data_IF_862049627045
#
_entry.id   IF_862049627045
#
_cell.length_a   1.000
_cell.length_b   1.000
_cell.length_c   1.000
_cell.angle_alpha   90.00
_cell.angle_beta   90.00
_cell.angle_gamma   90.00
#
_symmetry.space_group_name_H-M   'P 1'
#
loop_
_entity.id
_entity.type
_entity.pdbx_description
1 polymer ?
#
# COMPACT_ATOMS: atom_id res chain seq x y z
N UNK A 1 23.82 46.05 -10.92
CA UNK A 1 22.11 45.73 -11.50
C UNK A 1 21.98 44.99 -13.01
N UNK A 2 22.96 45.10 -13.85
CA UNK A 2 22.72 44.55 -15.23
C UNK A 2 22.35 43.03 -15.26
N UNK A 3 23.32 42.15 -14.37
CA UNK A 3 23.24 40.78 -14.25
C UNK A 3 21.83 40.62 -13.51
N UNK A 4 21.18 40.84 -12.60
CA UNK A 4 20.05 41.00 -12.05
C UNK A 4 19.35 41.02 -13.04
N UNK A 5 19.04 42.04 -14.08
CA UNK A 5 18.29 42.44 -14.75
C UNK A 5 17.47 41.38 -16.18
N UNK A 6 18.96 41.00 -16.31
CA UNK A 6 18.86 39.74 -17.37
C UNK A 6 18.33 38.47 -17.07
N UNK A 7 18.16 37.87 -15.99
CA UNK A 7 18.10 36.83 -15.34
C UNK A 7 16.51 36.47 -14.25
N UNK A 8 16.19 37.84 -13.87
CA UNK A 8 15.06 37.72 -13.47
C UNK A 8 13.68 38.59 -13.81
N UNK A 9 12.59 38.37 -13.92
CA UNK A 9 11.30 39.36 -14.03
C UNK A 9 11.26 40.79 -13.04
N UNK A 10 11.62 41.72 -13.27
CA UNK A 10 11.51 43.09 -12.50
C UNK A 10 10.64 43.56 -12.39
N UNK A 11 9.63 44.52 -11.73
CA UNK A 11 9.30 45.64 -11.71
C UNK A 11 9.53 46.07 -10.64
N UNK A 12 9.11 47.55 -11.34
CA UNK A 12 9.15 48.74 -9.95
C UNK A 12 7.94 50.05 -9.64
N UNK A 13 7.56 49.81 -8.18
CA UNK A 13 6.39 50.32 -8.06
C UNK A 13 6.54 51.51 -7.32
N UNK A 14 5.65 53.02 -7.37
CA UNK A 14 5.80 54.23 -6.23
C UNK A 14 5.50 53.43 -5.05
N UNK A 15 5.67 54.43 -3.42
CA UNK A 15 5.01 53.68 -2.35
C UNK A 15 3.23 53.88 -2.48
N UNK A 16 2.69 53.73 -3.03
CA UNK A 16 1.34 53.81 -3.41
C UNK A 16 1.21 52.57 -4.07
N UNK A 17 2.09 52.08 -5.19
CA UNK A 17 1.86 50.63 -5.80
C UNK A 17 1.71 50.98 -7.25
N UNK A 18 1.95 51.78 -7.62
CA UNK A 18 1.61 52.28 -8.95
C UNK A 18 3.15 52.15 -10.04
N UNK A 19 2.61 50.93 -11.01
CA UNK A 19 4.15 51.05 -11.99
C UNK A 19 4.77 52.07 -12.38
N UNK A 20 6.31 52.31 -12.03
CA UNK A 20 7.17 53.09 -12.79
C UNK A 20 7.65 52.67 -13.59
N UNK A 21 8.40 50.99 -13.77
CA UNK A 21 8.87 50.57 -14.84
C UNK A 21 9.10 49.08 -14.78
N UNK A 22 9.08 48.05 -15.65
CA UNK A 22 8.77 46.62 -16.01
C UNK A 22 10.43 46.22 -16.97
N UNK A 23 10.81 45.06 -17.01
CA UNK A 23 11.62 44.32 -18.04
C UNK A 23 11.01 44.06 -18.52
N UNK A 24 11.85 43.10 -19.93
CA UNK A 24 11.81 42.26 -20.59
C UNK A 24 11.23 40.85 -20.13
N UNK A 25 11.57 40.83 -18.95
CA UNK A 25 11.42 38.93 -18.76
C UNK A 25 9.99 39.30 -17.85
N UNK A 26 9.53 40.10 -16.98
CA UNK A 26 8.31 40.35 -16.57
C UNK A 26 7.28 40.78 -17.81
N UNK A 27 7.51 41.00 -18.80
CA UNK A 27 6.60 41.21 -19.60
C UNK A 27 6.60 39.97 -20.37
N UNK A 28 7.72 39.51 -20.98
CA UNK A 28 7.11 37.73 -21.32
C UNK A 28 6.67 37.34 -20.21
N UNK A 29 7.22 37.28 -18.80
CA UNK A 29 6.15 36.48 -17.65
C UNK A 29 4.56 36.62 -17.50
N UNK A 30 4.31 37.36 -17.88
CA UNK A 30 2.64 38.24 -17.44
C UNK A 30 2.02 38.37 -18.91
N UNK A 31 2.71 37.63 -19.60
CA UNK A 31 2.21 37.59 -21.10
C UNK A 31 2.23 38.40 -22.17
N UNK A 32 2.74 39.95 -21.75
CA UNK A 32 2.76 40.92 -22.82
C UNK A 32 3.50 40.86 -23.72
N UNK A 33 4.03 41.90 -25.13
CA UNK A 33 5.05 41.47 -26.14
C UNK A 33 6.04 42.65 -25.27
N UNK A 34 7.49 42.87 -25.88
CA UNK A 34 8.27 42.90 -25.16
C UNK A 34 7.82 44.87 -25.60
N UNK A 35 7.40 45.20 -26.07
CA UNK A 35 6.98 46.62 -26.59
C UNK A 35 5.53 47.02 -25.93
N UNK A 36 5.62 46.22 -24.98
CA UNK A 36 3.98 46.29 -24.22
C UNK A 36 4.18 47.10 -22.87
N UNK A 37 5.36 47.94 -22.76
CA UNK A 37 5.70 48.04 -21.45
C UNK A 37 4.55 49.99 -20.59
N UNK A 38 4.64 50.57 -22.06
CA UNK A 38 3.70 51.66 -21.70
C UNK A 38 2.37 51.25 -20.99
N UNK A 39 1.83 49.97 -21.71
CA UNK A 39 0.52 49.49 -21.07
C UNK A 39 0.34 49.39 -19.81
N UNK A 40 1.18 49.09 -18.75
CA UNK A 40 1.56 49.13 -17.70
C UNK A 40 2.21 49.94 -16.95
N UNK A 41 2.70 51.01 -16.98
CA UNK A 41 3.14 52.23 -16.33
C UNK A 41 1.88 52.81 -15.84
N UNK A 42 2.16 53.14 -14.46
CA UNK A 42 0.75 53.87 -14.10
C UNK A 42 -0.53 53.23 -13.85
N UNK A 43 -0.70 51.99 -14.11
CA UNK A 43 -0.93 51.11 -13.54
C UNK A 43 -1.10 50.61 -11.88
N UNK A 44 -1.79 50.34 -11.29
CA UNK A 44 -1.64 49.87 -9.89
C UNK A 44 -1.25 48.01 -10.05
N UNK A 45 -0.38 47.46 -8.65
CA UNK A 45 -0.29 46.05 -8.81
C UNK A 45 -1.19 45.89 -8.59
N UNK A 46 -2.57 46.19 -8.22
CA UNK A 46 -3.88 45.21 -7.87
C UNK A 46 -4.67 44.77 -9.13
N UNK A 47 -3.78 44.94 -10.24
CA UNK A 47 -4.12 44.33 -11.96
C UNK A 47 -3.85 42.95 -11.68
N UNK A 48 -2.52 42.54 -10.76
CA UNK A 48 -1.86 41.05 -10.80
C UNK A 48 -2.37 40.32 -9.53
N UNK A 49 -3.66 40.77 -9.21
CA UNK A 49 -4.10 40.22 -7.58
C UNK A 49 -5.62 39.69 -8.13
N UNK A 50 -5.93 39.26 -7.60
CA UNK A 50 -7.19 38.69 -7.20
C UNK A 50 -8.26 39.99 -7.03
N UNK A 51 -9.65 40.07 -7.26
CA UNK A 51 -10.32 41.07 -6.83
C UNK A 51 -10.40 41.14 -5.61
N UNK A 52 -10.47 39.72 -5.04
CA UNK A 52 -10.77 39.56 -3.22
C UNK A 52 -9.51 39.96 -2.52
N UNK A 53 -8.60 39.43 -3.10
CA UNK A 53 -7.28 40.01 -2.29
C UNK A 53 -7.06 41.30 -2.34
N UNK A 54 -7.06 42.03 -3.13
CA UNK A 54 -7.07 43.27 -3.69
C UNK A 54 -7.81 44.48 -2.95
N UNK A 55 -8.86 43.66 -2.24
CA UNK A 55 -9.53 44.49 -0.64
C UNK A 55 -9.54 44.35 0.32
N UNK A 56 -8.63 42.92 0.82
CA UNK A 56 -8.43 42.54 2.08
C UNK A 56 -7.51 43.22 3.06
N UNK A 57 -7.82 43.15 4.39
CA UNK A 57 -6.76 43.89 5.08
C UNK A 57 -5.03 43.28 5.10
N UNK A 58 -5.11 41.97 4.93
CA UNK A 58 -3.54 41.42 4.35
C UNK A 58 -2.61 42.25 3.28
N UNK A 59 -3.96 42.86 2.19
CA UNK A 59 -3.38 43.45 0.92
C UNK A 59 -2.53 44.90 1.60
N UNK A 60 -3.51 45.72 2.14
CA UNK A 60 -3.15 47.14 2.88
C UNK A 60 -1.81 46.78 3.97
N UNK A 61 -2.10 45.96 4.78
CA UNK A 61 -0.05 45.46 5.61
C UNK A 61 0.54 45.30 4.48
N UNK A 62 0.38 44.59 3.63
CA UNK A 62 1.72 43.94 2.67
C UNK A 62 2.52 45.53 2.20
N UNK A 63 1.66 46.40 1.80
CA UNK A 63 1.90 47.95 1.41
C UNK A 63 2.10 48.44 2.51
N UNK A 64 1.56 48.51 3.93
CA UNK A 64 2.23 49.29 4.85
C UNK A 64 3.54 48.51 5.78
N UNK A 65 3.88 47.16 5.38
CA UNK A 65 5.21 46.70 5.73
C UNK A 65 6.54 47.00 4.99
N UNK A 66 5.78 47.22 3.30
CA UNK A 66 6.90 47.94 2.49
C UNK A 66 7.18 49.35 2.42
N UNK A 67 6.29 50.08 3.31
CA UNK A 67 6.53 51.98 3.10
C UNK A 67 7.40 52.06 4.72
N UNK A 68 7.52 50.88 5.55
CA UNK A 68 7.89 51.05 6.58
C UNK A 68 9.82 51.01 6.47
N UNK A 69 9.95 49.77 5.50
CA UNK A 69 11.11 49.56 4.79
C UNK A 69 11.49 47.97 5.13
N UNK A 70 10.67 47.75 5.44
CA UNK A 70 10.84 46.28 5.38
C UNK A 70 10.57 45.50 3.78
N UNK A 71 11.49 44.63 3.62
CA UNK A 71 11.08 43.61 2.24
C UNK A 71 10.06 42.21 2.68
N UNK A 72 9.37 42.16 1.76
CA UNK A 72 8.38 40.93 1.61
C UNK A 72 8.72 39.76 1.19
N UNK A 73 8.98 38.52 0.71
CA UNK A 73 9.32 37.50 0.27
C UNK A 73 8.41 36.30 0.70
N UNK A 74 8.15 35.38 -0.77
CA UNK A 74 7.02 34.51 -0.85
C UNK A 74 7.25 33.97 -1.84
N UNK A 75 6.26 32.84 -2.16
CA UNK A 75 5.68 32.67 -3.39
C UNK A 75 4.28 33.15 -3.04
N UNK A 76 3.78 33.50 -4.98
CA UNK A 76 2.80 34.40 -5.08
C UNK A 76 1.80 33.80 -6.68
N UNK A 77 0.53 33.11 -6.38
CA UNK A 77 -0.41 33.33 -7.64
C UNK A 77 -0.01 34.58 -7.91
N UNK A 78 -0.45 34.85 -9.50
CA UNK A 78 -0.79 36.14 -9.97
C UNK A 78 -1.22 36.01 -11.31
N UNK A 79 -2.35 36.80 -11.65
CA UNK A 79 -2.98 36.35 -13.28
C UNK A 79 -2.27 37.56 -14.12
N UNK A 80 -1.96 36.48 -15.24
CA UNK A 80 -1.67 37.29 -16.37
C UNK A 80 -2.38 37.95 -17.27
N UNK A 81 -2.18 38.98 -18.09
CA UNK A 81 -3.12 39.51 -18.96
C UNK A 81 -4.33 38.75 -19.56
N UNK A 82 -3.81 37.54 -20.03
CA UNK A 82 -5.08 36.85 -20.55
C UNK A 82 -5.81 35.85 -19.26
N UNK A 83 -5.75 36.60 -18.08
CA UNK A 83 -6.64 35.74 -17.02
C UNK A 83 -5.81 34.94 -16.33
N UNK A 84 -5.01 34.06 -17.09
CA UNK A 84 -4.32 32.92 -16.62
C UNK A 84 -3.79 33.02 -15.41
N UNK A 85 -3.27 32.10 -14.40
CA UNK A 85 -2.43 32.15 -13.40
C UNK A 85 -0.76 32.00 -13.54
N UNK A 86 -0.35 32.59 -12.88
CA UNK A 86 1.52 32.48 -12.67
C UNK A 86 1.73 32.13 -11.63
N UNK A 87 2.87 31.65 -10.88
CA UNK A 87 3.30 31.29 -9.58
C UNK A 87 4.80 31.87 -9.98
N UNK A 88 4.80 32.73 -8.89
CA UNK A 88 6.15 33.76 -8.99
C UNK A 88 6.83 33.03 -7.31
N UNK A 89 7.56 32.85 -7.39
CA UNK A 89 8.59 33.03 -6.12
C UNK A 89 9.24 34.50 -6.75
N UNK A 90 8.85 35.64 -5.56
CA UNK A 90 9.32 36.80 -5.40
C UNK A 90 9.86 37.50 -3.85
N UNK A 91 10.53 38.50 -4.19
CA UNK A 91 11.02 39.55 -3.24
C UNK A 91 10.35 40.67 -3.93
N UNK A 92 9.96 41.71 -2.49
CA UNK A 92 9.60 42.75 -3.02
C UNK A 92 10.61 43.90 -1.82
N UNK A 93 11.54 44.56 -2.48
CA UNK A 93 12.11 45.56 -1.83
C UNK A 93 12.52 47.02 -1.53
N UNK A 94 12.55 47.54 -0.79
CA UNK A 94 12.24 49.11 -0.93
C UNK A 94 13.68 49.40 -0.97
N UNK A 95 13.74 50.80 -2.08
CA UNK A 95 15.07 51.39 -2.76
C UNK A 95 14.92 52.62 -1.73
N UNK A 96 16.26 52.83 -1.05
CA UNK A 96 16.05 53.74 0.02
C UNK A 96 16.95 55.12 -1.39
N UNK A 97 17.34 56.08 -0.57
CA UNK A 97 18.16 57.16 -1.34
C UNK A 97 18.69 57.62 -0.51
N UNK A 98 20.47 58.52 -0.73
CA UNK A 98 21.01 58.70 -0.13
C UNK A 98 20.82 59.35 1.12
N UNK A 99 19.81 59.98 1.47
CA UNK A 99 19.30 60.34 3.46
C UNK A 99 18.25 59.31 3.64
N UNK A 100 18.21 57.79 3.18
CA UNK A 100 17.58 57.17 3.82
C UNK A 100 16.14 57.22 3.86
N UNK A 101 14.94 57.94 2.52
CA UNK A 101 14.16 57.61 2.48
C UNK A 101 13.87 56.59 1.26
N UNK A 102 12.63 56.09 1.45
CA UNK A 102 12.48 54.86 0.51
C UNK A 102 11.58 55.81 -0.73
N UNK A 103 12.40 55.66 -1.98
CA UNK A 103 11.62 56.51 -3.12
C UNK A 103 11.15 55.02 -3.99
N UNK A 104 11.26 54.05 -3.67
CA UNK A 104 10.39 52.86 -4.62
C UNK A 104 10.26 51.60 -4.09
N UNK A 105 9.71 50.91 -5.08
CA UNK A 105 9.44 49.40 -4.20
C UNK A 105 9.98 48.40 -5.37
N UNK A 106 11.35 47.72 -5.49
CA UNK A 106 11.44 46.81 -6.21
C UNK A 106 11.30 45.08 -5.97
N UNK A 107 10.61 44.87 -7.11
CA UNK A 107 9.80 43.50 -7.39
C UNK A 107 10.84 42.35 -8.16
N UNK A 108 11.81 41.49 -7.56
CA UNK A 108 12.41 40.41 -8.21
C UNK A 108 11.69 39.38 -7.99
N UNK A 109 11.26 38.98 -9.42
CA UNK A 109 10.45 37.39 -9.00
C UNK A 109 11.06 36.80 -10.33
N UNK A 110 11.16 34.96 -10.31
CA UNK A 110 11.06 34.08 -10.75
C UNK A 110 9.87 32.87 -11.03
N UNK A 111 9.71 32.66 -12.52
CA UNK A 111 8.31 31.78 -12.26
C UNK A 111 8.30 30.09 -12.02
N UNK A 112 7.76 30.02 -10.94
CA UNK A 112 8.02 28.46 -10.19
C UNK A 112 6.63 27.90 -11.26
N UNK A 113 6.28 28.23 -11.68
CA UNK A 113 4.77 27.54 -12.21
C UNK A 113 4.92 25.79 -12.46
N UNK A 114 5.92 25.64 -13.25
CA UNK A 114 6.47 24.03 -13.69
C UNK A 114 6.60 23.59 -12.40
N UNK A 115 7.57 24.07 -11.84
CA UNK A 115 7.86 23.75 -9.80
C UNK A 115 6.24 23.34 -9.28
N UNK A 116 5.43 24.18 -9.01
CA UNK A 116 4.32 23.85 -8.84
C UNK A 116 3.35 23.09 -9.16
N UNK A 117 3.24 23.06 -10.74
CA UNK A 117 2.66 21.95 -11.15
C UNK A 117 3.44 20.52 -11.21
N UNK A 118 4.56 20.65 -11.24
CA UNK A 118 5.09 19.43 -10.75
C UNK A 118 5.19 18.58 -9.35
N UNK A 119 5.10 19.70 -8.34
CA UNK A 119 4.91 19.19 -7.06
C UNK A 119 3.44 18.75 -6.90
N UNK A 120 2.50 19.39 -7.26
CA UNK A 120 1.16 18.93 -7.09
C UNK A 120 1.18 17.29 -7.93
N UNK A 121 1.27 17.31 -9.18
CA UNK A 121 1.48 15.66 -10.04
C UNK A 121 1.94 14.48 -8.96
N UNK A 122 3.15 15.13 -8.42
CA UNK A 122 3.69 14.19 -7.39
C UNK A 122 2.93 14.09 -6.10
N UNK A 123 2.49 14.76 -5.80
CA UNK A 123 1.30 14.80 -4.41
C UNK A 123 0.81 13.77 -4.79
N UNK A 124 -0.32 13.53 -5.99
CA UNK A 124 -1.64 13.07 -6.31
C UNK A 124 -1.32 11.69 -6.41
N UNK A 125 0.38 11.72 -7.37
CA UNK A 125 0.33 10.17 -7.71
C UNK A 125 0.98 9.52 -6.43
N UNK A 126 1.45 9.88 -5.24
CA UNK A 126 1.69 9.98 -3.63
C UNK A 126 0.89 8.89 -3.34
N UNK A 127 -0.41 10.11 -3.27
CA UNK A 127 -1.60 9.89 -2.80
C UNK A 127 -2.28 8.60 -3.37
N UNK A 128 -2.10 8.30 -4.74
CA UNK A 128 -3.04 7.66 -5.39
C UNK A 128 -1.76 5.83 -5.25
N UNK A 129 -0.86 6.09 -5.05
CA UNK A 129 -0.21 4.91 -4.66
C UNK A 129 0.26 4.13 -3.06
N UNK A 130 -0.46 5.04 -2.87
CA UNK A 130 -0.33 4.89 -1.08
C UNK A 130 -2.23 4.43 -1.36
N UNK A 131 -2.84 4.53 -1.68
CA UNK A 131 -3.90 3.83 -1.83
C UNK A 131 -4.35 2.30 -2.26
N UNK A 132 -3.66 2.38 -3.36
CA UNK A 132 -2.93 1.02 -3.76
C UNK A 132 -2.45 0.44 -3.07
N UNK A 133 -1.33 0.57 -2.31
CA UNK A 133 -0.53 -0.37 -1.42
C UNK A 133 -1.39 -0.94 -0.01
N UNK A 134 -2.36 -0.23 -0.08
CA UNK A 134 -3.16 -0.26 1.18
C UNK A 134 -4.10 -1.19 0.95
N UNK A 135 -4.93 -0.97 -0.35
CA UNK A 135 -5.47 -2.66 -0.85
C UNK A 135 -4.77 -3.76 -1.31
N UNK A 136 -3.32 -3.54 -1.57
CA UNK A 136 -2.88 -4.55 -1.78
C UNK A 136 -2.40 -5.28 -1.00
N UNK A 137 -2.22 -4.35 0.57
CA UNK A 137 -1.75 -5.19 2.03
C UNK A 137 -3.19 -5.69 2.55
N UNK A 138 -4.36 -5.61 2.17
CA UNK A 138 -5.89 -5.84 2.73
C UNK A 138 -5.96 -7.11 1.50
N UNK A 139 -5.85 -7.55 0.80
CA UNK A 139 -6.08 -8.66 -0.60
C UNK A 139 -4.66 -9.50 0.01
N UNK A 140 -3.89 -9.19 0.77
CA UNK A 140 -2.77 -10.33 0.98
C UNK A 140 -3.61 -11.00 2.40
N UNK A 141 -3.92 -10.00 3.07
CA UNK A 141 -3.97 -10.50 4.79
C UNK A 141 -5.40 -11.57 4.25
N UNK A 142 -6.47 -10.90 3.62
CA UNK A 142 -7.95 -11.80 3.05
C UNK A 142 -6.94 -13.31 2.23
N UNK A 143 -6.44 -13.19 1.15
CA UNK A 143 -5.44 -14.25 0.89
C UNK A 143 -4.78 -15.00 1.96
N UNK A 144 -4.00 -14.71 3.11
CA UNK A 144 -3.73 -15.98 4.25
C UNK A 144 -4.85 -16.63 5.40
N UNK A 145 -5.80 -15.65 5.55
CA UNK A 145 -6.92 -16.52 6.08
C UNK A 145 -7.79 -16.97 5.26
N UNK A 146 -7.78 -16.96 3.98
CA UNK A 146 -8.38 -18.26 3.50
C UNK A 146 -7.72 -19.44 3.07
N UNK A 147 -6.66 -19.22 2.62
CA UNK A 147 -5.13 -20.01 2.90
C UNK A 147 -4.98 -21.06 4.47
N UNK A 148 -5.17 -19.89 5.33
CA UNK A 148 -5.11 -20.53 6.61
C UNK A 148 -6.61 -21.69 6.73
N UNK A 149 -7.95 -21.61 6.53
CA UNK A 149 -8.71 -22.08 6.39
C UNK A 149 -8.65 -23.08 5.32
N UNK A 150 -8.43 -23.21 4.69
CA UNK A 150 -8.16 -24.35 3.98
C UNK A 150 -7.67 -25.31 3.63
N UNK A 151 -6.39 -24.75 4.88
CA UNK A 151 -5.58 -25.71 5.17
C UNK A 151 -6.30 -26.43 6.60
N UNK A 152 -6.91 -25.88 7.28
CA UNK A 152 -7.55 -26.53 8.34
C UNK A 152 -8.88 -27.57 7.84
N UNK A 153 -9.49 -26.87 6.80
CA UNK A 153 -10.43 -28.06 6.15
C UNK A 153 -9.64 -29.42 6.03
N UNK A 154 -8.65 -28.82 5.14
CA UNK A 154 -7.94 -30.32 4.33
C UNK A 154 -7.39 -31.23 5.65
N UNK A 155 -6.86 -30.46 6.84
CA UNK A 155 -6.37 -31.42 7.81
C UNK A 155 -7.19 -32.26 8.75
N UNK A 156 -8.46 -31.48 8.38
CA UNK A 156 -9.89 -32.33 9.03
C UNK A 156 -10.04 -33.41 8.65
N UNK A 157 -10.30 -33.16 7.05
CA UNK A 157 -10.91 -34.04 6.06
C UNK A 157 -9.39 -35.35 6.43
N UNK A 158 -8.65 -34.92 6.12
CA UNK A 158 -7.50 -36.09 6.29
C UNK A 158 -7.70 -37.15 7.37
N UNK A 159 -7.79 -36.31 9.15
CA UNK A 159 -8.40 -37.33 10.21
C UNK A 159 -9.53 -38.03 9.79
N UNK A 160 -10.37 -37.67 9.09
CA UNK A 160 -11.33 -37.97 9.55
C UNK A 160 -11.20 -39.29 8.38
N UNK A 161 -10.49 -39.42 7.10
CA UNK A 161 -10.07 -40.32 6.01
C UNK A 161 -9.44 -41.23 6.46
N UNK A 162 -8.28 -41.10 7.09
CA UNK A 162 -7.65 -42.16 8.18
C UNK A 162 -8.23 -42.59 9.30
N UNK A 163 -9.08 -42.02 10.04
CA UNK A 163 -9.77 -43.17 11.19
C UNK A 163 -10.78 -43.37 11.00
N UNK A 164 -11.25 -43.21 9.34
CA UNK A 164 -12.74 -44.16 8.55
C UNK A 164 -11.50 -45.61 7.73
N UNK A 165 -10.40 -45.61 7.25
CA UNK A 165 -9.69 -46.49 7.10
C UNK A 165 -8.90 -47.66 7.97
N UNK A 166 -8.44 -46.91 9.30
CA UNK A 166 -8.67 -47.74 10.03
C UNK A 166 -9.34 -48.69 10.79
N UNK A 167 -10.72 -47.82 11.42
CA UNK A 167 -11.87 -48.65 11.33
C UNK A 167 -12.40 -50.03 10.58
N UNK A 168 -11.93 -49.21 9.35
CA UNK A 168 -12.48 -50.72 8.11
C UNK A 168 -11.12 -51.35 8.03
N UNK A 169 -10.20 -51.42 7.81
CA UNK A 169 -8.93 -52.23 8.28
C UNK A 169 -9.13 -53.40 10.22
N UNK A 170 -9.62 -52.84 11.06
CA UNK A 170 -9.88 -53.40 11.94
C UNK A 170 -11.28 -54.30 12.14
N UNK A 171 -12.34 -53.81 11.33
CA UNK A 171 -13.42 -54.90 11.12
C UNK A 171 -13.61 -55.79 10.00
N UNK A 172 -12.16 -55.49 8.72
CA UNK A 172 -11.97 -56.62 7.81
C UNK A 172 -10.87 -57.74 8.62
N UNK A 173 -10.59 -57.55 9.81
CA UNK A 173 -9.07 -58.54 10.60
C UNK A 173 -10.06 -59.36 11.45
N UNK A 174 -10.87 -58.41 11.90
CA UNK A 174 -12.27 -59.13 13.31
C UNK A 174 -12.91 -60.02 12.26
N UNK A 175 -12.85 -59.70 11.18
CA UNK A 175 -14.18 -60.31 9.82
C UNK A 175 -13.60 -62.18 10.11
N UNK A 176 -12.44 -61.72 9.29
CA UNK A 176 -11.33 -62.89 9.02
C UNK A 176 -11.30 -63.81 10.39
N UNK A 177 -10.70 -63.28 11.30
CA UNK A 177 -10.39 -64.36 12.89
C UNK A 177 -11.71 -64.93 12.74
N UNK A 178 -12.78 -64.35 13.17
CA UNK A 178 -14.26 -64.75 13.63
C UNK A 178 -14.35 -66.17 12.29
N UNK A 179 -14.16 -65.64 11.14
CA UNK A 179 -14.72 -66.95 9.63
C UNK A 179 -13.40 -67.76 10.21
N UNK A 180 -12.28 -67.70 10.14
CA UNK A 180 -11.54 -68.82 10.42
C UNK A 180 -12.02 -69.85 12.02
N UNK A 181 -12.10 -68.59 12.93
CA UNK A 181 -12.32 -69.72 13.83
C UNK A 181 -13.87 -70.60 14.17
N UNK A 182 -14.58 -70.03 12.88
CA UNK A 182 -15.87 -70.35 12.82
C UNK A 182 -16.07 -72.01 11.81
N UNK A 183 -14.59 -71.50 11.04
CA UNK A 183 -14.33 -72.34 10.19
C UNK A 183 -14.18 -73.90 10.85
N UNK A 184 -13.11 -73.62 11.67
CA UNK A 184 -12.14 -74.49 12.21
C UNK A 184 -13.18 -75.16 12.93
N UNK A 185 -14.06 -74.13 13.83
CA UNK A 185 -14.94 -75.39 14.59
C UNK A 185 -15.92 -76.37 14.26
N UNK A 186 -16.27 -75.65 13.45
CA UNK A 186 -16.92 -76.84 12.01
C UNK A 186 -16.34 -78.21 11.85
N UNK A 187 -15.10 -77.83 11.63
CA UNK A 187 -14.17 -79.03 10.87
C UNK A 187 -13.93 -80.00 12.15
N UNK A 188 -13.75 -79.67 13.58
CA UNK A 188 -13.20 -79.78 14.72
C UNK A 188 -15.10 -80.88 15.00
N UNK A 189 -15.32 -80.30 15.13
CA UNK A 189 -17.09 -80.75 15.14
C UNK A 189 -17.02 -82.10 14.52
N UNK A 190 -17.12 -81.59 13.11
CA UNK A 190 -17.19 -82.78 11.88
C UNK A 190 -16.16 -84.00 12.29
N UNK A 191 -14.95 -83.85 12.25
CA UNK A 191 -13.71 -84.78 12.90
C UNK A 191 -14.18 -85.88 14.06
N UNK A 192 -14.94 -84.90 14.52
CA UNK A 192 -15.27 -85.83 16.19
C UNK A 192 -16.72 -86.61 15.77
N UNK A 193 -17.24 -86.27 15.26
CA UNK A 193 -18.52 -86.94 14.76
C UNK A 193 -18.24 -88.04 13.67
N UNK A 194 -17.03 -88.25 13.37
CA UNK A 194 -16.80 -88.66 12.76
C UNK A 194 -15.75 -89.90 12.98
N UNK A 195 -15.61 -89.81 13.73
CA UNK A 195 -14.60 -90.43 14.73
C UNK A 195 -12.86 -90.64 14.00
N UNK A 196 -12.88 -89.39 13.68
CA UNK A 196 -11.26 -89.04 12.93
C UNK A 196 -10.59 -88.60 14.13
N UNK A 197 -8.73 -89.09 14.08
CA UNK A 197 -8.19 -87.87 14.89
C UNK A 197 -7.95 -87.05 15.01
N UNK A 198 -8.57 -86.30 16.10
CA UNK A 198 -8.75 -84.82 16.41
C UNK A 198 -7.22 -83.63 16.60
N UNK A 199 -6.48 -85.26 16.75
CA UNK A 199 -4.82 -84.33 17.08
C UNK A 199 -4.25 -83.24 16.00
N UNK A 200 -4.62 -83.96 14.89
CA UNK A 200 -4.15 -82.98 13.57
C UNK A 200 -4.88 -82.25 13.22
N UNK A 201 -5.81 -81.84 13.74
CA UNK A 201 -6.76 -80.33 13.34
C UNK A 201 -6.67 -79.69 14.28
N UNK A 202 -6.26 -80.52 15.84
CA UNK A 202 -6.05 -79.27 16.91
C UNK A 202 -4.79 -78.78 16.64
N UNK A 203 -3.74 -79.40 16.33
CA UNK A 203 -2.26 -78.71 16.02
C UNK A 203 -2.62 -77.72 14.69
N UNK A 204 -2.83 -78.02 13.86
CA UNK A 204 -3.37 -77.27 12.61
C UNK A 204 -4.08 -75.89 12.87
N UNK A 205 -5.12 -76.21 13.80
CA UNK A 205 -5.93 -75.32 14.38
C UNK A 205 -5.12 -74.03 14.86
N UNK A 206 -4.29 -74.38 15.81
CA UNK A 206 -3.36 -73.47 16.75
C UNK A 206 -2.31 -73.40 15.99
N UNK A 207 -1.82 -73.91 14.78
CA UNK A 207 -0.74 -72.89 14.32
C UNK A 207 -1.44 -71.77 13.33
N UNK A 208 -2.64 -72.23 12.88
CA UNK A 208 -2.92 -70.92 12.15
C UNK A 208 -3.49 -69.85 12.94
N UNK A 209 -4.49 -70.31 13.88
CA UNK A 209 -4.23 -69.31 14.68
C UNK A 209 -3.45 -68.20 15.54
N UNK A 210 -2.25 -68.99 16.09
CA UNK A 210 -1.25 -67.90 16.28
C UNK A 210 -0.95 -67.31 15.21
N UNK A 211 -0.45 -67.56 14.27
CA UNK A 211 -0.40 -66.69 12.05
C UNK A 211 -1.21 -65.66 12.43
N UNK A 212 -2.49 -65.81 12.54
CA UNK A 212 -3.55 -64.70 12.44
C UNK A 212 -3.37 -64.01 13.24
N UNK A 213 -3.35 -64.48 14.54
CA UNK A 213 -2.88 -63.57 15.96
C UNK A 213 -1.82 -62.30 15.96
N UNK A 214 -0.60 -63.07 14.86
CA UNK A 214 0.53 -62.68 15.18
C UNK A 214 0.09 -61.67 13.77
N UNK A 215 -0.33 -61.81 12.74
CA UNK A 215 -0.88 -61.09 12.05
C UNK A 215 -1.32 -59.64 12.35
N UNK A 216 -2.70 -60.07 13.19
CA UNK A 216 -3.14 -59.13 13.06
C UNK A 216 -3.10 -57.68 14.52
N UNK A 217 -2.08 -58.47 15.29
CA UNK A 217 -0.89 -57.68 16.35
C UNK A 217 -0.12 -56.76 15.65
N UNK A 218 0.53 -57.04 14.23
CA UNK A 218 1.55 -56.41 13.61
C UNK A 218 0.94 -55.50 12.39
N UNK A 219 -0.38 -55.92 12.08
CA UNK A 219 -1.41 -54.34 11.81
C UNK A 219 -1.56 -53.83 12.49
N UNK A 220 -2.11 -54.11 13.71
CA UNK A 220 -2.21 -53.13 14.95
C UNK A 220 -0.89 -52.00 15.36
N UNK A 221 -0.13 -52.82 15.45
CA UNK A 221 1.41 -52.60 15.57
C UNK A 221 1.95 -50.90 14.62
N UNK A 222 1.56 -51.78 13.33
CA UNK A 222 1.62 -50.82 11.97
C UNK A 222 1.00 -49.51 12.50
N UNK A 223 -0.09 -49.68 12.53
CA UNK A 223 -1.07 -48.34 12.84
C UNK A 223 -0.82 -47.85 13.86
N UNK A 224 -1.01 -48.25 14.60
CA UNK A 224 -0.29 -47.25 15.89
C UNK A 224 1.00 -46.86 15.99
N UNK A 225 1.87 -47.41 15.04
CA UNK A 225 3.20 -46.84 14.82
C UNK A 225 3.20 -45.59 14.12
N UNK A 226 2.30 -45.68 13.17
CA UNK A 226 2.18 -44.28 12.14
C UNK A 226 1.05 -43.20 12.89
N UNK A 227 0.13 -44.02 13.84
CA UNK A 227 -0.52 -42.57 14.42
C UNK A 227 0.38 -42.05 15.23
N UNK A 228 1.27 -42.60 15.58
CA UNK A 228 2.03 -42.22 16.90
C UNK A 228 3.40 -40.99 16.13
N UNK A 229 4.01 -41.33 15.02
CA UNK A 229 4.59 -40.83 13.90
C UNK A 229 4.19 -39.34 13.60
N UNK A 230 2.86 -39.75 13.06
CA UNK A 230 1.80 -38.48 12.74
C UNK A 230 1.50 -37.68 14.18
N UNK A 231 1.66 -37.93 15.05
CA UNK A 231 1.76 -36.72 16.25
C UNK A 231 3.07 -35.35 16.81
N UNK A 232 4.61 -36.53 16.41
CA UNK A 232 5.68 -35.88 16.86
C UNK A 232 6.02 -34.77 15.75
N UNK A 233 5.52 -34.67 14.35
CA UNK A 233 5.71 -33.96 13.34
C UNK A 233 4.95 -32.10 13.74
N UNK A 234 4.02 -32.56 14.52
CA UNK A 234 3.22 -31.33 15.06
C UNK A 234 3.96 -30.45 16.40
N UNK A 235 5.21 -30.78 16.87
CA UNK A 235 5.69 -30.09 17.68
C UNK A 235 6.78 -28.77 17.22
#
# INVERSE_FOLDING_TARGET
MEAINRSNAIIYFDLNGFILGVNAIFLKAMGFAEDEHDKLIGKHHSIFVSYEYSKSDDYVKFWETLRLGKFFEGEFERKKIDGSSIYLQATYNPIFDESGNITKIMKIATDISETVVSKNKINELSKSLQIELDNSNKLKDAIEIEKNAALDDLDATLKKSQNELIKTIVKCALAVIISVGFITTIMYSFAILSNKDTQIIGSTWSNMFSVLLTNAFSIVGTIMGIKYATQEDKK
#
